data_IF_430278943196
#
_entry.id   IF_430278943196
#
_cell.length_a   1.000
_cell.length_b   1.000
_cell.length_c   1.000
_cell.angle_alpha   90.00
_cell.angle_beta   90.00
_cell.angle_gamma   90.00
#
_symmetry.space_group_name_H-M   'P 1'
#
loop_
_entity.id
_entity.type
_entity.pdbx_description
1 polymer ?
#
# COMPACT_ATOMS: atom_id res chain seq x y z
N UNK A 1 10.17 20.43 -12.15
CA UNK A 1 9.70 19.22 -11.78
C UNK A 1 9.83 18.54 -13.20
N UNK A 2 10.11 17.04 -13.10
CA UNK A 2 9.94 16.66 -13.84
C UNK A 2 8.88 15.31 -14.10
N UNK A 3 8.61 15.12 -15.18
CA UNK A 3 7.39 14.07 -15.35
C UNK A 3 7.59 12.80 -15.35
N UNK A 4 7.27 11.94 -14.75
CA UNK A 4 7.62 10.68 -14.89
C UNK A 4 6.44 9.44 -14.50
N UNK A 5 6.89 8.15 -14.85
CA UNK A 5 6.17 7.06 -15.00
C UNK A 5 6.68 6.22 -13.37
N UNK A 6 5.60 5.98 -12.92
CA UNK A 6 5.18 4.99 -11.70
C UNK A 6 6.59 3.96 -11.73
N UNK A 7 6.27 3.40 -12.47
CA UNK A 7 7.60 2.01 -13.30
C UNK A 7 8.92 2.12 -13.09
N UNK A 8 9.11 3.85 -13.43
CA UNK A 8 10.81 4.39 -13.35
C UNK A 8 11.20 4.48 -12.10
N UNK A 9 10.69 4.21 -11.61
CA UNK A 9 11.29 4.34 -10.33
C UNK A 9 11.12 3.17 -8.66
N UNK A 10 9.86 1.94 -9.12
CA UNK A 10 10.11 1.24 -8.38
C UNK A 10 9.56 -0.25 -8.89
N UNK A 11 8.83 -0.79 -8.57
CA UNK A 11 8.57 -2.08 -9.07
C UNK A 11 7.22 -2.33 -8.12
N UNK A 12 6.50 -3.33 -9.36
CA UNK A 12 5.00 -3.64 -9.09
C UNK A 12 4.52 -5.20 -9.03
N UNK A 13 4.47 -5.75 -7.68
CA UNK A 13 4.11 -6.99 -7.43
C UNK A 13 2.53 -7.38 -7.32
N UNK A 14 2.09 -8.35 -7.81
CA UNK A 14 0.42 -8.79 -7.16
C UNK A 14 0.73 -9.81 -6.17
N UNK A 15 0.26 -10.08 -5.52
CA UNK A 15 0.07 -10.69 -3.89
C UNK A 15 -0.25 -12.32 -4.90
N UNK A 16 -0.20 -13.15 -3.45
CA UNK A 16 -0.39 -15.09 -3.40
C UNK A 16 -2.00 -14.68 -3.30
N UNK A 17 -2.55 -16.19 -3.76
CA UNK A 17 -3.62 -16.37 -3.55
C UNK A 17 -3.36 -17.67 -2.48
N UNK A 18 -3.86 -17.54 -1.54
CA UNK A 18 -3.63 -18.62 -0.42
C UNK A 18 -5.02 -19.90 -0.28
N UNK A 19 -5.18 -21.06 -0.63
CA UNK A 19 -6.06 -22.02 -0.08
C UNK A 19 -6.19 -21.43 1.38
N UNK A 20 -7.77 -21.77 1.37
CA UNK A 20 -8.61 -21.36 2.71
C UNK A 20 -7.98 -22.68 4.25
N UNK A 21 -7.49 -24.10 3.28
CA UNK A 21 -7.30 -24.98 4.07
C UNK A 21 -5.61 -25.21 4.71
N UNK A 22 -4.76 -24.03 3.90
CA UNK A 22 -3.87 -24.29 4.43
C UNK A 22 -3.13 -24.19 6.06
N UNK A 23 -2.19 -25.03 6.32
CA UNK A 23 -1.64 -24.79 7.97
C UNK A 23 -1.29 -23.50 7.60
N UNK A 24 -1.58 -22.79 9.02
CA UNK A 24 -1.79 -21.14 9.12
C UNK A 24 -0.11 -20.67 10.11
N UNK A 25 1.43 -20.57 9.60
CA UNK A 25 2.25 -20.80 10.93
C UNK A 25 3.43 -19.71 9.97
N UNK A 26 4.16 -18.64 11.03
CA UNK A 26 5.25 -18.10 10.42
C UNK A 26 4.83 -17.13 9.62
N UNK A 27 3.94 -16.79 8.91
CA UNK A 27 4.39 -15.47 8.21
C UNK A 27 3.28 -14.81 8.34
N UNK A 28 3.00 -13.79 8.55
CA UNK A 28 1.89 -12.93 8.74
C UNK A 28 1.20 -12.46 7.23
N UNK A 29 -0.04 -12.09 6.81
CA UNK A 29 -0.46 -11.60 5.42
C UNK A 29 -1.69 -10.42 6.02
N UNK A 30 -1.07 -9.34 4.88
CA UNK A 30 -1.99 -8.24 4.86
C UNK A 30 -2.87 -8.38 3.90
N UNK A 31 -3.99 -8.25 4.09
CA UNK A 31 -5.15 -8.88 3.00
C UNK A 31 -6.12 -7.13 3.22
N UNK A 32 -7.21 -7.36 2.56
CA UNK A 32 -8.06 -6.28 2.23
C UNK A 32 -8.71 -5.96 3.41
N UNK A 33 -8.90 -6.62 4.86
CA UNK A 33 -9.62 -6.11 5.72
C UNK A 33 -8.63 -5.35 6.47
N UNK A 34 -7.68 -5.37 5.96
CA UNK A 34 -6.34 -4.86 6.94
C UNK A 34 -5.92 -3.19 6.67
N UNK A 35 -6.70 -2.73 5.25
CA UNK A 35 -6.40 -1.48 4.89
C UNK A 35 -7.29 -0.60 5.66
N UNK A 36 -8.70 -0.76 5.76
CA UNK A 36 -9.39 -0.20 6.74
C UNK A 36 -9.71 1.52 5.79
N UNK A 37 -8.89 2.38 6.77
CA UNK A 37 -8.67 4.14 6.22
C UNK A 37 -7.31 4.09 6.56
N UNK A 38 -6.29 3.63 7.08
CA UNK A 38 -4.72 3.71 7.82
C UNK A 38 -3.62 4.33 6.37
N UNK A 39 -3.35 4.70 7.41
CA UNK A 39 -2.05 5.12 6.37
C UNK A 39 -0.75 4.45 6.48
N UNK A 40 -0.41 3.79 7.80
CA UNK A 40 0.65 2.95 8.12
C UNK A 40 -0.37 1.61 7.93
N UNK A 41 0.10 0.34 7.67
CA UNK A 41 -0.37 -0.82 8.21
C UNK A 41 -0.25 -1.63 9.47
N UNK A 42 -1.30 -1.64 9.99
CA UNK A 42 -1.33 -2.78 11.24
C UNK A 42 -0.60 -3.92 10.95
N UNK A 43 0.58 -4.37 12.07
CA UNK A 43 1.08 -5.25 11.76
C UNK A 43 0.34 -6.46 12.80
N UNK A 44 -0.02 -6.20 13.53
CA UNK A 44 -1.26 -6.78 15.07
C UNK A 44 -2.19 -7.66 14.29
N UNK A 45 -2.28 -8.50 14.87
CA UNK A 45 -3.14 -9.51 14.61
C UNK A 45 -3.65 -9.84 13.18
N UNK A 46 -2.59 -9.91 12.40
CA UNK A 46 -2.76 -10.36 10.72
C UNK A 46 -3.22 -11.56 10.95
N UNK A 47 -4.06 -12.02 9.96
CA UNK A 47 -3.91 -13.55 9.37
C UNK A 47 -2.52 -14.55 9.09
N UNK A 48 -2.30 -15.15 9.74
CA UNK A 48 -1.01 -16.33 9.68
C UNK A 48 -1.33 -17.04 8.10
N UNK A 49 -0.28 -17.30 7.57
CA UNK A 49 -0.38 -17.99 6.51
C UNK A 49 1.03 -19.21 5.81
N UNK A 50 0.98 -20.15 5.74
CA UNK A 50 1.81 -21.29 6.08
C UNK A 50 3.39 -20.46 4.88
N UNK A 51 4.15 -20.38 6.14
CA UNK A 51 5.55 -19.53 4.99
C UNK A 51 6.21 -20.22 4.00
N UNK A 52 6.20 -21.52 4.00
CA UNK A 52 6.85 -22.72 3.40
C UNK A 52 6.74 -22.48 1.92
N UNK A 53 5.02 -21.92 1.30
CA UNK A 53 4.76 -21.84 0.15
C UNK A 53 4.92 -20.19 -0.05
N UNK A 54 5.56 -18.96 0.57
CA UNK A 54 5.83 -17.94 0.41
C UNK A 54 7.26 -17.60 0.04
N UNK A 55 7.61 -17.45 -1.21
CA UNK A 55 8.78 -17.09 -1.88
C UNK A 55 9.16 -15.65 -1.32
N UNK A 56 10.49 -15.61 -1.01
CA UNK A 56 11.04 -14.45 -0.55
C UNK A 56 10.86 -13.05 -1.10
N UNK A 57 10.01 -12.95 -2.61
CA UNK A 57 10.09 -12.14 -3.19
C UNK A 57 8.72 -11.33 -2.99
N UNK A 58 8.06 -12.45 -2.28
CA UNK A 58 6.68 -12.33 -1.57
C UNK A 58 6.69 -11.74 -0.02
N UNK A 59 7.65 -11.42 0.31
CA UNK A 59 8.37 -10.96 1.30
C UNK A 59 8.02 -9.29 1.32
N UNK A 60 7.19 -8.93 2.57
CA UNK A 60 6.82 -7.26 2.64
C UNK A 60 8.35 -6.27 2.95
N UNK A 61 8.69 -5.20 2.83
CA UNK A 61 10.36 -5.12 3.28
C UNK A 61 9.38 -3.47 4.14
N UNK A 62 10.16 -2.69 4.90
CA UNK A 62 9.51 -1.40 4.96
C UNK A 62 10.03 -0.61 4.04
N UNK A 63 8.52 0.66 3.87
CA UNK A 63 8.78 1.20 3.27
C UNK A 63 7.83 0.78 1.46
N UNK A 64 7.59 -0.53 1.75
CA UNK A 64 6.88 -1.07 0.61
C UNK A 64 5.27 -0.30 0.73
N UNK A 65 4.48 -0.08 -0.33
CA UNK A 65 3.16 0.73 -0.56
C UNK A 65 2.62 -0.61 -0.78
N UNK A 66 1.32 -0.86 -0.43
CA UNK A 66 0.63 -1.78 -0.89
C UNK A 66 -1.07 -0.99 -0.94
N UNK A 67 -1.41 -1.41 -2.62
CA UNK A 67 -2.81 -0.87 -2.96
C UNK A 67 -3.48 -2.02 -2.89
N UNK A 68 -4.54 -1.30 -2.86
CA UNK A 68 -6.18 -2.87 -3.23
C UNK A 68 -6.49 -2.81 -4.26
N UNK A 69 -6.18 -4.16 -5.08
CA UNK A 69 -6.02 -4.55 -6.24
C UNK A 69 -7.53 -4.72 -6.65
N UNK A 70 -8.14 -5.36 -6.12
CA UNK A 70 -10.11 -5.94 -6.60
C UNK A 70 -11.00 -5.68 -5.13
N UNK A 71 -11.99 -5.63 -5.27
CA UNK A 71 -12.76 -5.67 -4.00
C UNK A 71 -14.50 -5.42 -4.93
N UNK A 72 -15.29 -5.43 -4.22
CA UNK A 72 -16.77 -6.14 -4.75
C UNK A 72 -17.35 -4.61 -4.47
N UNK A 73 -16.63 -3.87 -3.74
CA UNK A 73 -16.90 -2.24 -3.95
C UNK A 73 -15.45 -1.34 -4.36
N UNK A 74 -16.17 -0.68 -5.06
CA UNK A 74 -15.00 -0.12 -6.73
C UNK A 74 -14.69 0.95 -5.83
N UNK A 75 -15.07 1.76 -5.25
CA UNK A 75 -14.53 2.97 -4.00
C UNK A 75 -13.54 2.18 -3.21
N UNK A 76 -13.04 1.15 -3.02
CA UNK A 76 -11.50 0.38 -2.16
C UNK A 76 -10.94 0.40 -3.03
N UNK A 77 -11.34 0.24 -4.16
CA UNK A 77 -9.87 -0.37 -5.18
C UNK A 77 -9.42 1.05 -5.44
N UNK A 78 -7.67 0.88 -5.60
CA UNK A 78 -6.62 1.74 -5.00
C UNK A 78 -6.35 2.50 -3.72
N UNK A 79 -6.83 1.91 -3.09
CA UNK A 79 -6.73 2.66 -1.36
C UNK A 79 -5.37 2.09 -1.24
N UNK A 80 -4.86 2.75 -0.79
CA UNK A 80 -3.02 2.35 -0.44
C UNK A 80 -2.63 2.62 1.20
N UNK A 81 -1.68 1.91 1.37
CA UNK A 81 -0.85 1.93 2.65
C UNK A 81 0.32 1.64 2.89
N UNK A 82 1.13 2.22 3.55
CA UNK A 82 2.80 1.75 3.56
C UNK A 82 3.01 0.92 4.70
N UNK A 83 3.84 0.44 4.56
CA UNK A 83 4.63 -0.89 5.71
C UNK A 83 5.54 -0.34 6.19
N UNK A 84 5.47 -0.28 7.57
CA UNK A 84 6.56 0.26 8.57
C UNK A 84 6.73 -0.19 9.59
N UNK A 85 8.08 -0.67 10.30
CA UNK A 85 8.12 -1.44 11.54
C UNK A 85 8.13 -2.93 11.29
N UNK A 86 8.32 -3.57 10.46
CA UNK A 86 8.59 -4.82 10.22
C UNK A 86 9.59 -5.71 11.15
N UNK A 87 8.95 -6.78 12.18
CA UNK A 87 9.47 -7.46 12.79
C UNK A 87 9.45 -8.81 12.68
N UNK A 88 8.73 -9.66 11.59
CA UNK A 88 8.34 -10.60 11.67
C UNK A 88 8.31 -10.72 10.18
N UNK A 89 8.20 -11.93 9.43
CA UNK A 89 7.50 -12.08 8.19
C UNK A 89 6.33 -11.87 7.72
N UNK A 90 6.29 -11.13 6.80
CA UNK A 90 4.78 -10.47 6.66
C UNK A 90 4.86 -10.61 4.91
N UNK A 91 3.30 -11.14 4.22
CA UNK A 91 3.01 -11.03 2.88
C UNK A 91 1.70 -10.49 2.85
N UNK A 92 1.22 -10.42 1.76
CA UNK A 92 0.36 -9.77 1.00
C UNK A 92 -0.57 -10.72 -0.14
N UNK A 93 -1.98 -10.43 0.05
CA UNK A 93 -2.77 -11.17 -0.78
C UNK A 93 -2.50 -10.74 -1.60
N UNK A 94 -3.34 -12.19 -3.00
CA UNK A 94 -3.70 -11.56 -3.89
C UNK A 94 -4.46 -10.61 -4.66
N UNK A 95 -5.56 -10.64 -3.84
CA UNK A 95 -5.78 -9.06 -3.63
C UNK A 95 -5.52 -7.78 -3.41
N UNK A 96 -3.88 -8.03 -3.34
CA UNK A 96 -3.30 -6.27 -3.04
C UNK A 96 -1.95 -6.61 -4.36
N UNK A 97 -1.87 -5.20 -4.72
CA UNK A 97 -0.39 -5.25 -5.51
C UNK A 97 0.34 -4.13 -4.46
N UNK A 98 1.58 -5.03 -4.57
CA UNK A 98 3.09 -4.44 -3.86
C UNK A 98 3.81 -3.54 -4.47
N UNK A 99 4.06 -1.83 -4.37
CA UNK A 99 4.65 -1.08 -4.72
C UNK A 99 5.71 -0.68 -3.88
N UNK A 100 6.94 -1.45 -4.89
CA UNK A 100 8.62 -1.56 -3.67
C UNK A 100 9.11 -0.26 -4.93
N UNK A 101 9.21 0.99 -4.11
CA UNK A 101 10.50 1.68 -4.39
C UNK A 101 11.92 1.42 -4.53
N UNK A 102 12.99 1.65 -5.54
CA UNK A 102 13.83 1.54 -6.03
C UNK A 102 14.55 2.68 -6.33
N UNK A 103 14.34 4.16 -5.81
CA UNK A 103 15.06 5.18 -6.03
C UNK A 103 15.70 5.82 -4.62
N UNK A 104 16.86 6.31 -4.39
CA UNK A 104 17.20 7.30 -3.23
C UNK A 104 16.22 7.98 -3.29
N UNK A 105 16.46 8.76 -4.53
CA UNK A 105 15.76 10.38 -4.84
C UNK A 105 14.20 10.60 -4.49
N UNK A 106 13.39 9.77 -3.98
CA UNK A 106 12.31 9.78 -3.79
C UNK A 106 11.60 9.02 -2.07
N UNK A 107 10.70 9.92 -1.49
CA UNK A 107 10.34 9.89 -0.65
C UNK A 107 9.21 8.85 -0.28
N UNK A 108 9.32 8.02 -0.02
CA UNK A 108 7.91 6.86 0.26
C UNK A 108 6.92 7.11 1.14
N UNK A 109 7.07 8.05 1.89
CA UNK A 109 5.91 8.82 2.56
C UNK A 109 5.28 10.06 1.56
N UNK A 110 6.22 10.51 0.68
CA UNK A 110 5.42 11.11 -0.04
C UNK A 110 4.77 10.73 -1.06
N UNK A 111 4.87 9.43 -1.62
CA UNK A 111 4.57 8.95 -2.61
C UNK A 111 3.04 8.30 -2.08
N UNK A 112 2.90 7.73 -0.99
CA UNK A 112 1.67 7.62 0.15
C UNK A 112 0.80 8.71 0.27
N UNK A 113 1.19 9.99 0.25
CA UNK A 113 0.76 11.31 0.52
C UNK A 113 0.08 11.29 -1.20
N UNK A 114 0.54 11.54 -2.15
CA UNK A 114 0.22 11.25 -3.54
C UNK A 114 -1.03 10.49 -3.76
N UNK A 115 -0.81 9.30 -3.67
CA UNK A 115 -1.45 8.12 -3.77
C UNK A 115 -3.05 8.33 -2.77
N UNK A 116 -2.83 8.78 -1.76
CA UNK A 116 -3.99 9.06 -1.02
C UNK A 116 -5.00 10.46 -1.31
N UNK A 117 -4.47 11.34 -2.45
CA UNK A 117 -4.69 12.79 -2.81
C UNK A 117 -5.78 12.41 -3.72
N UNK A 118 -7.35 12.93 -3.20
CA UNK A 118 -8.36 12.53 -3.87
C UNK A 118 -7.96 13.38 -5.35
N UNK A 119 -6.86 13.92 -6.13
CA UNK A 119 -6.45 13.97 -7.29
C UNK A 119 -6.33 12.99 -7.82
N UNK A 120 -5.31 12.24 -7.32
CA UNK A 120 -4.74 10.90 -7.78
C UNK A 120 -6.14 9.87 -7.41
N UNK A 121 -6.30 9.64 -6.50
CA UNK A 121 -7.20 8.90 -6.75
C UNK A 121 -8.67 8.89 -7.58
N UNK A 122 -9.04 10.25 -7.78
CA UNK A 122 -10.16 10.09 -9.07
C UNK A 122 -9.62 9.64 -10.58
N UNK A 123 -8.22 9.61 -10.75
CA UNK A 123 -7.75 8.47 -11.91
C UNK A 123 -7.90 7.05 -11.43
N UNK A 124 -8.92 6.66 -10.78
CA UNK A 124 -9.01 5.32 -10.68
C UNK A 124 -10.27 5.11 -10.80
N UNK A 125 -11.08 6.09 -10.38
CA UNK A 125 -12.44 5.99 -10.75
C UNK A 125 -13.57 6.48 -12.07
N UNK A 126 -12.27 7.79 -12.97
CA UNK A 126 -12.43 7.78 -13.80
C UNK A 126 -12.42 7.65 -15.19
N UNK A 127 -12.04 5.86 -15.24
CA UNK A 127 -12.33 5.45 -16.61
C UNK A 127 -13.57 4.85 -16.84
N UNK A 128 -14.29 5.91 -17.25
CA UNK A 128 -15.64 5.45 -17.64
C UNK A 128 -16.19 4.50 -18.82
N UNK A 129 -14.62 3.57 -19.98
CA UNK A 129 -15.09 3.04 -20.73
C UNK A 129 -14.79 1.97 -20.08
N UNK A 130 -14.47 1.38 -19.11
CA UNK A 130 -14.24 0.35 -18.38
C UNK A 130 -14.70 0.24 -16.77
N UNK A 131 -15.24 -0.53 -16.50
CA UNK A 131 -15.42 -0.17 -14.74
C UNK A 131 -14.51 -1.05 -14.29
N UNK A 132 -13.47 -0.41 -13.62
CA UNK A 132 -12.18 -0.52 -13.39
C UNK A 132 -12.40 -1.51 -11.41
N UNK A 133 -13.05 -2.73 -11.82
CA UNK A 133 -12.95 -3.88 -11.03
C UNK A 133 -11.83 -4.39 -10.55
N UNK A 134 -10.75 -4.04 -11.24
CA UNK A 134 -9.44 -4.27 -11.09
C UNK A 134 -8.29 -3.83 -11.60
N UNK A 135 -7.68 -3.17 -10.62
CA UNK A 135 -6.77 -2.67 -10.87
C UNK A 135 -5.51 -3.36 -10.79
N UNK A 136 -4.42 -3.10 -12.18
CA UNK A 136 -2.95 -3.87 -12.63
C UNK A 136 -1.81 -3.34 -12.27
N UNK A 137 -1.02 -4.39 -12.35
CA UNK A 137 0.41 -3.72 -12.47
C UNK A 137 0.34 -2.50 -12.97
N UNK A 138 -0.13 -3.02 -14.86
CA UNK A 138 0.49 -1.85 -16.36
C UNK A 138 -0.04 -0.65 -15.69
N UNK A 139 -2.02 -0.53 -15.50
CA UNK A 139 -2.11 0.44 -15.06
C UNK A 139 -1.69 1.79 -14.20
N UNK A 140 -1.30 0.89 -12.88
CA UNK A 140 -0.65 1.87 -11.73
C UNK A 140 1.21 2.34 -12.24
N UNK A 141 1.09 1.39 -12.89
CA UNK A 141 2.83 1.62 -13.93
C UNK A 141 3.40 2.77 -14.69
N UNK A 142 2.05 2.84 -15.46
CA UNK A 142 2.00 3.50 -16.45
C UNK A 142 1.53 5.13 -15.97
N UNK A 143 0.84 5.26 -14.37
CA UNK A 143 0.26 6.56 -14.11
C UNK A 143 2.04 7.35 -14.33
N UNK A 144 1.74 8.73 -15.08
CA UNK A 144 2.46 9.76 -14.42
C UNK A 144 2.28 10.34 -13.92
N UNK A 145 3.44 11.64 -13.37
CA UNK A 145 3.03 12.37 -12.23
C UNK A 145 4.43 13.25 -12.69
N UNK A 146 4.19 14.75 -11.88
CA UNK A 146 5.10 15.62 -11.98
C UNK A 146 5.47 15.28 -10.11
N UNK A 147 7.21 15.13 -10.37
CA UNK A 147 7.96 14.40 -9.31
C UNK A 147 9.10 16.13 -8.91
N UNK A 148 8.83 16.32 -7.64
CA UNK A 148 9.54 17.49 -7.25
C UNK A 148 10.70 16.92 -6.83
N UNK A 149 11.50 18.19 -6.50
CA UNK A 149 12.98 17.85 -5.77
C UNK A 149 12.64 17.07 -4.40
N UNK A 150 13.62 16.25 -3.84
CA UNK A 150 13.77 15.59 -2.60
C UNK A 150 13.37 16.72 -1.85
N UNK A 151 14.15 17.63 -1.85
CA UNK A 151 14.08 18.37 -0.49
C UNK A 151 12.63 19.31 -0.61
N UNK A 152 11.51 19.10 -1.92
CA UNK A 152 10.32 19.71 -1.62
C UNK A 152 9.88 18.34 -1.11
N UNK A 153 9.74 17.38 -1.62
CA UNK A 153 9.09 16.18 -1.37
C UNK A 153 9.03 15.97 0.63
N UNK A 154 10.54 15.79 0.96
CA UNK A 154 10.35 16.06 2.87
C UNK A 154 10.31 17.14 3.41
N UNK A 155 10.19 18.36 2.95
CA UNK A 155 9.08 19.60 3.81
C UNK A 155 7.76 19.07 3.54
N UNK A 156 7.25 18.79 2.60
CA UNK A 156 6.03 17.69 2.57
C UNK A 156 5.67 16.63 3.62
N UNK A 157 6.38 15.89 3.08
CA UNK A 157 6.40 14.92 3.91
C UNK A 157 6.21 15.59 5.66
N UNK A 158 6.67 16.12 5.91
CA UNK A 158 7.20 16.61 7.59
C UNK A 158 5.97 17.44 8.12
N UNK A 159 5.47 18.10 6.79
CA UNK A 159 4.32 19.05 7.81
C UNK A 159 2.95 17.73 7.75
N UNK A 160 2.76 16.39 6.66
CA UNK A 160 1.68 15.69 6.45
C UNK A 160 2.02 14.64 8.03
N UNK A 161 3.22 14.13 7.97
CA UNK A 161 3.31 13.12 8.83
C UNK A 161 3.12 13.96 10.30
N UNK A 162 3.15 14.81 10.63
CA UNK A 162 2.80 15.08 11.71
C UNK A 162 1.35 14.92 12.13
N UNK A 163 0.28 15.10 11.05
CA UNK A 163 -0.92 15.05 11.48
C UNK A 163 -1.53 13.72 11.26
N UNK A 164 -0.36 12.56 10.09
CA UNK A 164 -1.20 11.31 10.17
C UNK A 164 -0.29 10.78 11.29
N UNK A 165 0.62 10.80 12.10
CA UNK A 165 0.86 10.23 13.20
C UNK A 165 -0.20 10.34 14.14
N UNK A 166 -0.90 11.91 14.25
CA UNK A 166 -2.33 12.09 15.28
C UNK A 166 -3.14 11.24 14.81
N UNK A 167 -3.13 11.15 13.74
CA UNK A 167 -4.59 10.23 13.18
C UNK A 167 -4.40 8.71 13.51
N UNK A 168 -3.09 8.37 13.59
CA UNK A 168 -2.61 6.95 13.70
C UNK A 168 -2.77 6.50 15.16
N UNK A 169 -2.42 7.55 16.40
CA UNK A 169 -2.25 8.09 17.89
C UNK A 169 -3.85 7.64 17.78
N UNK A 170 -4.37 8.49 17.59
CA UNK A 170 -6.28 8.10 17.68
C UNK A 170 -6.87 7.29 17.31
N UNK A 171 -6.67 6.57 16.31
CA UNK A 171 -6.37 5.04 16.13
C UNK A 171 -6.54 4.10 16.76
N UNK A 172 -5.34 4.24 17.43
CA UNK A 172 -5.13 3.34 18.15
C UNK A 172 -5.87 3.13 19.66
N UNK A 173 -6.28 4.58 20.00
CA UNK A 173 -6.61 4.87 21.62
C UNK A 173 -8.40 4.16 20.86
N UNK A 174 -8.92 4.11 19.74
CA UNK A 174 -9.94 3.95 19.92
C UNK A 174 -10.10 2.62 19.74
N UNK A 175 -9.30 1.83 19.21
CA UNK A 175 -9.06 0.37 19.29
C UNK A 175 -9.14 -0.29 20.56
N UNK A 176 -8.38 0.08 21.61
CA UNK A 176 -7.94 0.06 22.61
C UNK A 176 -9.23 0.18 23.62
N UNK A 177 -10.54 1.15 23.14
CA UNK A 177 -11.62 1.96 23.71
C UNK A 177 -12.63 0.81 23.33
N UNK A 178 -12.56 -0.04 22.31
CA UNK A 178 -13.30 -0.79 21.69
C UNK A 178 -13.35 -2.31 21.63
N UNK A 179 -12.08 -2.63 22.54
CA UNK A 179 -11.51 -4.07 23.23
C UNK A 179 -11.93 -4.25 24.80
#
# INVERSE_FOLDING_TARGET
>A
MSRIKLSSIGTLKNGLNFASDSVQSGCKMIGIPDFENRYIANLENLKEVDLSIVGTDYLLKDNDILFVRSNGNKNLVGRSMIVQGIKEKVTFSGFCIRYRLNSSNVNPLYLLYLFKSPTFRKRFSNNQQTSISNLNQEILGNIEFDLPSKRIQDNIVKILHSITQKIELNNKINDNLAA
#
